data_IF_053449084822
#
_entry.id   IF_053449084822
#
_cell.length_a   1.000
_cell.length_b   1.000
_cell.length_c   1.000
_cell.angle_alpha   90.00
_cell.angle_beta   90.00
_cell.angle_gamma   90.00
#
_symmetry.space_group_name_H-M   'P 1'
#
loop_
_entity.id
_entity.type
_entity.pdbx_description
1 polymer ?
#
# COMPACT_ATOMS: atom_id res chain seq x y z
N UNK A 1 -8.67 -27.39 -1.91
CA UNK A 1 -8.70 -25.96 -0.99
C UNK A 1 -8.88 -26.56 0.65
N UNK A 2 -7.90 -26.75 0.89
CA UNK A 2 -7.94 -26.96 2.79
C UNK A 2 -8.37 -25.95 3.30
N UNK A 3 -9.43 -26.68 4.09
CA UNK A 3 -10.54 -25.96 4.80
C UNK A 3 -10.12 -25.72 6.53
N UNK A 4 -9.55 -24.28 6.42
CA UNK A 4 -9.06 -23.75 7.74
C UNK A 4 -10.29 -24.15 8.71
N UNK A 5 -10.49 -24.69 9.45
CA UNK A 5 -11.62 -25.53 10.80
C UNK A 5 -10.81 -24.00 11.69
N UNK A 6 -11.24 -22.87 11.85
CA UNK A 6 -11.08 -22.16 13.01
C UNK A 6 -12.17 -21.81 13.03
N UNK A 7 -12.80 -21.20 14.77
CA UNK A 7 -13.59 -19.86 14.96
C UNK A 7 -12.31 -18.68 14.70
N UNK A 8 -12.68 -17.79 13.40
CA UNK A 8 -11.39 -17.23 13.38
C UNK A 8 -11.53 -15.75 14.40
N UNK A 9 -11.00 -15.61 15.59
CA UNK A 9 -10.68 -14.49 16.20
C UNK A 9 -10.23 -13.21 15.24
N UNK A 10 -11.18 -12.31 15.66
CA UNK A 10 -10.52 -10.99 14.38
C UNK A 10 -9.34 -11.15 15.23
N UNK A 11 -8.24 -10.17 14.28
CA UNK A 11 -6.65 -9.99 15.35
C UNK A 11 -7.48 -8.72 15.37
N UNK A 12 -8.26 -7.88 15.81
CA UNK A 12 -7.72 -6.36 16.34
C UNK A 12 -7.48 -6.28 17.56
N UNK A 13 -7.52 -7.62 18.79
CA UNK A 13 -6.89 -7.15 19.92
C UNK A 13 -5.40 -7.57 19.97
N UNK A 14 -4.87 -8.28 18.89
CA UNK A 14 -3.04 -8.06 19.10
C UNK A 14 -2.46 -7.87 17.36
N UNK A 15 -2.44 -6.14 17.58
CA UNK A 15 -1.99 -5.28 16.81
C UNK A 15 0.02 -6.25 16.50
N UNK A 16 0.21 -6.43 17.42
CA UNK A 16 1.64 -6.93 17.92
C UNK A 16 1.86 -8.33 16.60
N UNK A 17 1.00 -8.88 16.75
CA UNK A 17 1.00 -10.25 15.83
C UNK A 17 0.99 -9.85 14.69
N UNK A 18 -0.05 -9.23 14.09
CA UNK A 18 -0.50 -8.33 13.08
C UNK A 18 0.88 -7.98 12.27
N UNK A 19 1.27 -6.78 13.30
CA UNK A 19 2.99 -6.72 12.35
C UNK A 19 4.02 -7.69 11.98
N UNK A 20 4.11 -8.53 13.39
CA UNK A 20 4.79 -9.69 12.78
C UNK A 20 4.71 -10.27 11.27
N UNK A 21 3.58 -10.45 11.04
CA UNK A 21 3.06 -11.02 10.03
C UNK A 21 3.83 -10.23 8.78
N UNK A 22 3.17 -9.20 8.81
CA UNK A 22 3.84 -7.97 7.78
C UNK A 22 5.06 -8.15 7.77
N UNK A 23 5.69 -7.84 8.46
CA UNK A 23 7.20 -7.64 8.63
C UNK A 23 8.10 -9.10 8.12
N UNK A 24 7.23 -10.14 8.48
CA UNK A 24 7.53 -11.37 7.77
C UNK A 24 7.20 -11.43 6.16
N UNK A 25 6.34 -10.59 5.57
CA UNK A 25 5.55 -10.29 4.09
C UNK A 25 6.68 -9.33 3.68
N UNK A 26 6.64 -7.98 4.26
CA UNK A 26 7.84 -7.31 3.56
C UNK A 26 9.18 -8.01 3.59
N UNK A 27 9.55 -8.69 4.45
CA UNK A 27 10.90 -10.04 4.30
C UNK A 27 11.16 -10.77 3.04
N UNK A 28 9.80 -11.00 2.59
CA UNK A 28 9.82 -12.07 1.67
C UNK A 28 10.47 -11.34 0.42
N UNK A 29 11.08 -12.12 -0.83
CA UNK A 29 12.01 -11.74 -1.96
C UNK A 29 10.41 -11.63 -2.97
N UNK A 30 10.83 -10.24 -3.91
CA UNK A 30 9.92 -10.38 -4.79
C UNK A 30 10.12 -10.95 -5.86
N UNK A 31 9.10 -11.45 -6.42
CA UNK A 31 9.71 -12.61 -7.43
C UNK A 31 9.97 -11.87 -8.93
N UNK A 32 10.75 -12.57 -9.74
CA UNK A 32 11.35 -12.00 -10.98
C UNK A 32 9.83 -11.58 -11.60
N UNK A 33 10.19 -10.21 -12.40
CA UNK A 33 9.04 -9.72 -13.38
C UNK A 33 7.75 -9.35 -13.32
N UNK A 34 7.62 -9.69 -11.76
CA UNK A 34 6.30 -8.85 -10.86
C UNK A 34 6.86 -7.57 -10.75
N UNK A 35 5.36 -6.54 -11.40
CA UNK A 35 5.32 -4.89 -11.32
C UNK A 35 4.53 -4.56 -9.85
N UNK A 36 4.72 -3.56 -10.09
CA UNK A 36 4.12 -2.91 -8.87
C UNK A 36 2.67 -3.05 -9.09
N UNK A 37 1.42 -3.59 -7.42
CA UNK A 37 0.42 -3.90 -7.39
C UNK A 37 0.00 -5.41 -7.00
N UNK A 38 -1.33 -5.80 -7.03
CA UNK A 38 -1.44 -7.23 -6.43
C UNK A 38 -0.74 -8.33 -7.02
N UNK A 39 -1.00 -9.51 -6.46
CA UNK A 39 -0.09 -10.85 -6.85
C UNK A 39 -1.34 -11.42 -7.91
N UNK A 40 -1.19 -11.31 -9.66
CA UNK A 40 -2.17 -11.68 -10.80
C UNK A 40 -1.89 -10.05 -11.51
N UNK A 41 -1.45 -9.09 -11.24
CA UNK A 41 -1.13 -8.10 -12.13
C UNK A 41 -2.78 -7.25 -12.61
N UNK A 42 -3.58 -7.41 -11.59
CA UNK A 42 -4.68 -6.09 -11.00
C UNK A 42 -4.37 -4.91 -10.59
N UNK A 43 -4.84 -3.69 -10.42
CA UNK A 43 -5.00 -2.79 -10.38
C UNK A 43 -4.12 -2.69 -8.90
N UNK A 44 -3.15 -1.69 -8.47
CA UNK A 44 -3.06 -0.80 -7.44
C UNK A 44 -4.19 -1.34 -6.36
N UNK A 45 -4.53 -1.75 -5.11
CA UNK A 45 -5.77 -1.54 -4.28
C UNK A 45 -4.73 -0.24 -2.81
N UNK A 46 -5.34 0.83 -2.91
CA UNK A 46 -4.71 1.62 -1.96
C UNK A 46 -5.72 2.68 -1.33
N UNK A 47 -6.00 2.92 -0.11
CA UNK A 47 -6.42 4.13 0.52
C UNK A 47 -6.23 5.51 -0.27
N UNK A 48 -5.11 5.38 -0.71
CA UNK A 48 -4.15 6.68 -1.63
C UNK A 48 -5.76 7.10 -2.97
N UNK A 49 -6.02 6.15 -3.38
CA UNK A 49 -7.03 6.46 -4.70
C UNK A 49 -8.13 6.28 -4.11
N UNK A 50 -8.93 7.48 -4.32
CA UNK A 50 -10.63 7.16 -4.77
C UNK A 50 -11.14 5.68 -4.90
N UNK A 51 -11.94 5.17 -4.16
CA UNK A 51 -13.13 3.76 -4.38
C UNK A 51 -11.68 2.75 -4.17
N UNK A 52 -10.73 2.70 -3.47
CA UNK A 52 -9.06 2.11 -2.88
C UNK A 52 -8.67 1.55 -4.28
N UNK A 53 -9.02 2.03 -5.21
CA UNK A 53 -8.20 1.28 -6.34
C UNK A 53 -7.67 2.26 -7.09
N UNK A 54 -6.42 2.37 -7.84
CA UNK A 54 -5.70 2.65 -8.57
C UNK A 54 -6.39 2.60 -10.15
N UNK A 55 -6.28 4.36 -10.47
CA UNK A 55 -7.15 4.08 -12.01
C UNK A 55 -6.58 3.23 -13.44
N UNK A 56 -5.53 3.13 -13.48
CA UNK A 56 -4.61 2.54 -14.01
C UNK A 56 -3.67 1.16 -13.23
N UNK A 57 -3.11 0.38 -14.45
CA UNK A 57 -2.49 -0.71 -13.75
C UNK A 57 -0.59 -0.05 -14.36
N UNK A 58 0.29 -0.38 -12.99
CA UNK A 58 1.25 0.41 -13.04
C UNK A 58 2.93 -0.47 -13.43
N UNK A 59 3.23 -0.25 -14.91
CA UNK A 59 4.22 -1.76 -15.34
C UNK A 59 5.65 -1.81 -14.38
N UNK A 60 5.72 0.12 -13.69
CA UNK A 60 7.26 -0.14 -13.00
C UNK A 60 6.70 0.67 -12.06
N UNK A 61 8.05 1.20 -11.11
CA UNK A 61 7.95 2.15 -10.03
C UNK A 61 8.23 3.89 -10.39
N UNK A 62 8.84 3.61 -11.87
CA UNK A 62 8.80 5.16 -12.56
C UNK A 62 7.53 5.43 -12.87
N UNK A 63 6.65 4.38 -13.43
CA UNK A 63 5.58 4.90 -14.25
C UNK A 63 4.45 5.16 -12.96
N UNK A 64 4.50 4.33 -11.89
CA UNK A 64 3.63 4.71 -10.61
C UNK A 64 4.68 6.32 -10.26
N UNK A 65 5.51 6.47 -9.94
CA UNK A 65 6.35 7.36 -9.43
C UNK A 65 5.47 8.63 -10.22
N UNK A 66 5.77 8.87 -11.68
CA UNK A 66 5.03 9.61 -12.78
C UNK A 66 3.78 10.06 -12.26
N UNK A 67 2.77 9.00 -11.96
CA UNK A 67 1.63 9.83 -11.97
C UNK A 67 1.24 10.31 -10.63
N UNK A 68 1.92 9.64 -9.62
CA UNK A 68 1.89 10.61 -7.96
C UNK A 68 2.17 12.24 -8.39
N UNK A 69 3.36 12.12 -8.99
CA UNK A 69 3.96 13.56 -8.74
C UNK A 69 3.05 14.47 -10.02
N UNK A 70 2.37 14.04 -10.76
CA UNK A 70 1.37 14.33 -11.44
C UNK A 70 0.52 14.87 -10.67
N UNK A 71 -0.12 14.47 -9.81
CA UNK A 71 -0.82 14.41 -8.68
C UNK A 71 -0.36 15.82 -7.99
N UNK A 72 0.41 15.65 -7.87
CA UNK A 72 1.48 16.89 -6.76
C UNK A 72 1.26 18.48 -8.15
N UNK A 73 1.48 18.49 -8.83
CA UNK A 73 1.52 18.71 -9.91
C UNK A 73 0.65 19.90 -10.07
N UNK A 74 -0.98 19.26 -9.72
CA UNK A 74 -2.32 19.77 -9.14
C UNK A 74 -2.50 20.90 -8.14
N UNK A 75 -1.32 21.05 -7.21
CA UNK A 75 -1.50 22.04 -5.85
C UNK A 75 -0.23 22.50 -6.59
N UNK A 76 -1.09 24.09 -6.52
CA UNK A 76 -0.20 25.43 -6.29
C UNK A 76 0.66 25.46 -6.44
N UNK A 77 2.52 26.13 -7.12
CA UNK A 77 3.30 25.71 -6.55
C UNK A 77 3.80 26.23 -5.44
N UNK A 78 3.38 27.76 -4.65
CA UNK A 78 3.51 27.71 -3.44
C UNK A 78 3.30 27.13 -2.41
N UNK A 79 2.51 25.97 -1.94
CA UNK A 79 1.95 25.02 -1.21
C UNK A 79 2.49 23.47 -1.85
N UNK A 80 3.07 23.71 -2.87
CA UNK A 80 3.33 22.55 -3.51
C UNK A 80 4.61 21.01 -2.87
N UNK A 81 3.99 20.23 -2.54
CA UNK A 81 5.46 19.03 -1.76
C UNK A 81 6.31 18.79 -2.77
N UNK A 82 7.47 18.53 -1.98
CA UNK A 82 8.62 17.86 -2.98
C UNK A 82 8.60 17.12 -3.48
N UNK A 83 8.31 16.76 -4.96
CA UNK A 83 8.01 15.54 -5.77
C UNK A 83 8.72 14.31 -5.14
N UNK A 84 7.90 13.40 -5.07
CA UNK A 84 7.99 11.86 -4.66
C UNK A 84 8.85 10.97 -5.47
N UNK A 85 10.17 10.35 -4.98
CA UNK A 85 10.69 9.33 -5.53
C UNK A 85 10.74 7.90 -5.14
N UNK A 86 10.70 7.14 -6.27
CA UNK A 86 11.31 5.31 -5.68
C UNK A 86 12.27 4.96 -5.85
N UNK A 87 13.24 5.72 -6.59
CA UNK A 87 14.17 4.97 -7.58
C UNK A 87 15.27 3.91 -6.81
N UNK A 88 15.16 4.54 -5.13
CA UNK A 88 16.10 4.13 -4.62
C UNK A 88 15.04 3.21 -3.51
N UNK A 89 14.06 2.95 -3.50
CA UNK A 89 13.10 2.23 -2.84
C UNK A 89 13.34 0.76 -3.33
N UNK A 90 13.06 0.17 -2.23
CA UNK A 90 12.92 -2.00 -2.14
C UNK A 90 11.35 -1.58 -2.74
N UNK A 91 10.70 -2.13 -3.43
CA UNK A 91 9.82 -3.16 -3.53
C UNK A 91 9.27 -4.19 -2.57
N UNK A 92 8.49 -3.91 -1.66
CA UNK A 92 8.47 -5.11 -0.56
C UNK A 92 6.74 -5.58 -0.62
N UNK A 93 6.80 -6.68 -0.41
CA UNK A 93 4.77 -7.17 0.00
C UNK A 93 4.33 -6.55 1.11
N UNK A 94 3.56 -6.01 0.23
CA UNK A 94 2.47 -5.92 1.99
C UNK A 94 0.82 -6.07 1.83
N UNK A 95 -0.01 -6.06 2.94
CA UNK A 95 -1.50 -6.29 2.69
C UNK A 95 -1.59 -4.62 2.70
N UNK A 96 -2.60 -4.06 1.58
CA UNK A 96 -3.39 -2.96 1.06
C UNK A 96 -4.04 -2.67 2.00
N UNK A 97 -5.24 -3.59 1.97
CA UNK A 97 -6.45 -3.58 2.97
C UNK A 97 -6.06 -4.13 4.27
N UNK A 98 -6.10 -2.98 5.63
CA UNK A 98 -6.13 -3.40 6.74
C UNK A 98 -6.74 -3.15 7.63
N UNK A 99 -8.29 -3.80 7.38
CA UNK A 99 -9.31 -4.37 7.61
C UNK A 99 -9.03 -5.27 8.32
N UNK A 100 -9.83 -5.07 10.04
CA UNK A 100 -9.74 -6.55 10.86
C UNK A 100 -9.73 -7.77 10.47
N UNK A 101 -11.22 -7.52 9.57
CA UNK A 101 -11.62 -9.07 8.93
C UNK A 101 -10.78 -9.69 8.18
N UNK A 102 -9.65 -8.83 7.23
CA UNK A 102 -8.60 -9.65 6.43
C UNK A 102 -7.45 -10.18 7.27
N UNK A 103 -7.29 -10.08 8.40
CA UNK A 103 -6.33 -10.74 9.88
C UNK A 103 -7.14 -11.55 10.61
N UNK A 104 -6.94 -12.34 10.76
CA UNK A 104 -7.57 -13.71 12.06
C UNK A 104 -6.66 -14.73 12.57
N UNK A 105 -6.86 -15.01 13.74
CA UNK A 105 -5.61 -16.13 14.46
C UNK A 105 -6.28 -17.18 14.54
N UNK A 106 -5.85 -18.02 13.67
CA UNK A 106 -6.30 -19.73 13.65
C UNK A 106 -6.42 -20.07 15.14
N UNK A 107 -6.97 -21.67 15.70
CA UNK A 107 -7.23 -22.26 16.77
C UNK A 107 -5.81 -22.52 17.67
N UNK A 108 -4.49 -22.46 16.70
CA UNK A 108 -2.78 -22.79 17.05
C UNK A 108 -2.04 -21.10 17.49
N UNK A 109 -2.96 -20.54 17.65
CA UNK A 109 -2.74 -18.75 17.64
C UNK A 109 -1.65 -18.12 16.51
N UNK A 110 -1.54 -18.71 15.38
CA UNK A 110 -1.00 -18.50 14.10
C UNK A 110 -2.22 -17.74 13.54
N UNK A 111 -1.06 -16.13 13.63
CA UNK A 111 -1.88 -15.33 12.26
C UNK A 111 -2.16 -15.35 11.16
N UNK A 112 -3.17 -15.57 10.40
CA UNK A 112 -3.59 -15.54 8.99
C UNK A 112 -3.85 -14.54 8.48
N UNK A 113 -3.05 -14.34 7.43
CA UNK A 113 -3.19 -12.73 6.10
C UNK A 113 -4.74 -14.14 5.52
N UNK A 114 -5.55 -13.08 4.87
CA UNK A 114 -6.70 -13.96 3.75
C UNK A 114 -6.65 -12.27 3.04
N UNK A 115 -7.16 -12.63 1.82
CA UNK A 115 -7.80 -11.51 0.70
C UNK A 115 -6.40 -11.49 0.30
N UNK A 116 -5.55 -12.29 -0.71
CA UNK A 116 -4.40 -12.17 -0.87
C UNK A 116 -4.99 -11.45 -2.18
N UNK A 117 -5.64 -10.87 -2.83
CA UNK A 117 -6.42 -10.11 -3.66
C UNK A 117 -6.05 -8.60 -3.16
N UNK A 118 -5.91 -8.22 -1.94
CA UNK A 118 -5.38 -7.24 -1.53
C UNK A 118 -3.84 -7.21 -1.07
N UNK A 119 -3.13 -8.81 -1.55
CA UNK A 119 -1.89 -8.12 -1.47
C UNK A 119 -1.06 -8.41 -2.39
N UNK A 120 0.19 -7.40 -2.13
CA UNK A 120 1.24 -7.68 -3.53
C UNK A 120 2.13 -6.45 -3.22
N UNK A 121 2.79 -6.17 -4.01
CA UNK A 121 4.19 -5.69 -4.30
C UNK A 121 3.95 -3.66 -4.54
N UNK A 122 4.71 -3.30 -3.15
CA UNK A 122 4.52 -1.51 -3.70
C UNK A 122 6.03 -1.26 -3.21
N UNK A 123 6.47 0.33 -3.31
CA UNK A 123 7.36 1.28 -2.59
C UNK A 123 7.74 0.63 -1.74
N UNK A 124 8.09 1.03 -1.09
CA UNK A 124 8.22 0.56 0.54
C UNK A 124 7.82 1.80 1.36
N UNK A 125 7.72 3.14 1.30
CA UNK A 125 6.93 4.11 1.35
C UNK A 125 5.67 4.38 1.36
N UNK A 126 5.07 3.64 0.07
CA UNK A 126 3.89 3.51 -0.36
C UNK A 126 3.07 2.69 0.72
N UNK A 127 3.57 1.22 0.37
CA UNK A 127 3.40 0.45 1.71
C UNK A 127 3.51 1.33 2.73
N UNK A 128 4.54 1.69 3.29
CA UNK A 128 4.51 2.53 4.62
C UNK A 128 3.07 3.47 4.71
N UNK A 129 2.92 4.10 3.93
CA UNK A 129 1.22 5.14 3.81
C UNK A 129 0.31 4.16 3.86
N UNK A 130 -0.12 2.81 3.86
CA UNK A 130 -0.98 2.14 4.07
C UNK A 130 -1.69 1.96 6.10
N UNK A 131 -0.51 2.14 6.68
CA UNK A 131 -1.16 1.76 7.99
C UNK A 131 -1.37 3.14 8.72
N UNK A 132 -1.70 4.64 7.52
CA UNK A 132 -2.38 5.30 8.16
C UNK A 132 -3.82 5.76 7.47
N UNK A 133 -4.36 4.66 6.95
CA UNK A 133 -5.92 3.47 6.53
C UNK A 133 -6.79 4.43 7.40
N UNK A 134 -6.28 3.32 8.80
CA UNK A 134 -7.42 3.03 10.11
C UNK A 134 -6.81 3.28 11.23
N UNK A 135 -7.77 3.25 12.00
CA UNK A 135 -7.49 3.43 13.53
C UNK A 135 -6.63 2.24 13.89
N UNK A 136 -6.65 0.99 13.19
CA UNK A 136 -6.44 -0.40 13.65
C UNK A 136 -4.88 -0.78 13.20
N UNK A 137 -4.80 0.00 11.93
CA UNK A 137 -3.26 0.08 11.04
C UNK A 137 -2.70 1.01 11.84
N UNK A 138 -3.40 1.76 12.00
CA UNK A 138 -2.22 3.10 12.94
C UNK A 138 -1.75 2.73 14.62
N UNK A 139 -2.21 1.50 15.38
CA UNK A 139 -2.18 0.78 16.28
C UNK A 139 -0.60 -0.20 15.62
N UNK A 140 -1.75 -0.93 14.62
CA UNK A 140 -0.41 -1.72 14.00
C UNK A 140 0.91 -1.58 13.83
N UNK A 141 1.13 -0.23 13.30
CA UNK A 141 2.27 0.75 13.08
C UNK A 141 3.28 0.79 14.21
N UNK A 142 3.11 0.99 15.43
CA UNK A 142 3.52 1.19 16.43
C UNK A 142 4.52 0.21 16.92
N UNK A 143 4.11 -0.93 16.24
CA UNK A 143 4.84 -2.06 16.13
C UNK A 143 5.58 -2.52 14.59
N UNK A 144 5.44 -2.27 13.60
CA UNK A 144 6.49 -1.88 12.77
C UNK A 144 7.32 -1.33 12.70
N UNK A 145 8.47 -1.35 12.99
CA UNK A 145 10.24 -1.08 13.13
C UNK A 145 9.90 -0.46 11.56
N UNK A 146 9.03 0.64 10.79
CA UNK A 146 8.82 1.18 9.57
C UNK A 146 9.97 2.22 9.78
N UNK A 147 11.00 2.42 8.98
CA UNK A 147 11.86 3.69 8.63
C UNK A 147 10.84 4.61 8.24
N UNK A 148 11.18 5.69 8.69
CA UNK A 148 10.48 7.04 8.34
C UNK A 148 10.71 7.19 6.93
N UNK A 149 9.40 7.58 6.06
CA UNK A 149 9.69 8.03 4.74
C UNK A 149 9.40 9.07 4.32
N UNK A 150 11.05 9.92 3.17
CA UNK A 150 10.69 11.28 3.13
C UNK A 150 9.67 11.53 2.77
N UNK A 151 9.07 10.73 1.81
CA UNK A 151 8.00 10.73 0.67
C UNK A 151 6.86 11.02 1.70
N UNK A 152 6.59 10.76 2.89
CA UNK A 152 5.81 10.83 3.33
C UNK A 152 4.89 12.24 3.68
N UNK A 153 5.38 13.56 3.37
CA UNK A 153 4.26 14.64 3.35
C UNK A 153 4.04 14.70 1.76
N UNK A 154 4.70 14.15 0.73
CA UNK A 154 4.72 14.24 -0.36
C UNK A 154 3.25 13.23 -1.13
N UNK A 155 2.91 12.36 -0.26
CA UNK A 155 2.20 11.18 -0.48
C UNK A 155 0.94 11.78 -0.19
N UNK A 156 0.56 12.58 1.29
CA UNK A 156 -0.31 13.14 1.81
C UNK A 156 -0.76 13.99 1.20
N UNK A 157 -0.19 14.84 0.00
CA UNK A 157 -0.89 16.04 -0.92
C UNK A 157 -0.83 15.37 -2.23
N UNK A 158 -0.53 14.03 -2.81
CA UNK A 158 -0.84 13.09 -3.64
C UNK A 158 -2.42 12.60 -3.42
N UNK A 159 -2.07 12.10 -2.48
CA UNK A 159 -3.83 11.52 -1.92
C UNK A 159 -5.20 12.54 -1.74
N UNK A 160 -4.61 13.67 -1.47
CA UNK A 160 -5.61 14.41 -1.12
C UNK A 160 -6.02 14.95 -2.60
N UNK A 161 -5.48 15.22 -3.58
CA UNK A 161 -5.42 15.11 -5.12
C UNK A 161 -6.11 14.39 -5.66
N UNK A 162 -5.78 13.01 -5.54
CA UNK A 162 -6.65 11.84 -6.05
C UNK A 162 -7.71 11.67 -6.03
N UNK A 163 -7.78 11.87 -4.36
CA UNK A 163 -9.35 11.64 -3.97
C UNK A 163 -10.37 12.56 -4.35
N UNK A 164 -9.59 14.18 -4.92
CA UNK A 164 -10.62 15.22 -5.24
C UNK A 164 -10.53 14.63 -6.86
N UNK A 165 -10.05 14.04 -7.73
CA UNK A 165 -9.72 13.99 -9.15
C UNK A 165 -10.50 12.67 -9.60
N UNK A 166 -9.62 11.88 -9.12
CA UNK A 166 -9.98 10.10 -9.95
C UNK A 166 -9.57 10.42 -11.35
N UNK A 167 -8.89 11.36 -11.90
CA UNK A 167 -8.71 11.30 -13.04
C UNK A 167 -7.34 10.65 -13.94
N UNK A 168 -7.90 9.90 -15.06
CA UNK A 168 -7.65 8.60 -15.64
C UNK A 168 -6.18 9.41 -16.42
N UNK A 169 -6.81 10.87 -16.98
CA UNK A 169 -5.32 11.32 -17.94
C UNK A 169 -3.96 11.65 -17.28
N UNK A 170 -3.86 11.65 -15.41
CA UNK A 170 -2.83 11.71 -14.95
C UNK A 170 -1.64 10.83 -15.53
N UNK A 171 -1.85 10.38 -16.37
CA UNK A 171 -1.00 9.11 -17.14
C UNK A 171 -0.55 9.21 -18.18
N UNK A 172 -1.25 10.30 -19.03
CA UNK A 172 -1.08 10.66 -20.83
C UNK A 172 -0.45 11.58 -21.08
N UNK A 173 0.30 11.99 -20.13
CA UNK A 173 1.50 13.10 -20.69
C UNK A 173 2.20 13.17 -21.45
N UNK A 174 2.20 12.10 -22.69
CA UNK A 174 3.22 11.89 -23.60
C UNK A 174 4.03 13.62 -23.89
N UNK A 175 4.95 14.31 -23.43
CA UNK A 175 5.86 14.68 -23.94
C UNK A 175 6.99 14.30 -24.13
N UNK A 176 7.06 14.09 -25.60
CA UNK A 176 7.98 14.55 -26.80
C UNK A 176 9.20 15.54 -26.20
#
# INVERSE_FOLDING_TARGET
MEYIKAIPTPARNAPEKVAKALQWLRGLPAPPGVTIGPMGGDYVRHSAFKDHTAPLPFISKDAFERYMNRALDWIPWANRPKHISFSDEKIVFTQFDMDESNLFTDKNERMCVIDFGAVGLLPESFASDTMRSNLFAIEVAKYLDWPPSPNSYSMAGARAILWMISDLTLSTSTYT
#
